data_IF_453250865914
#
_entry.id   IF_453250865914
#
_cell.length_a   1.000
_cell.length_b   1.000
_cell.length_c   1.000
_cell.angle_alpha   90.00
_cell.angle_beta   90.00
_cell.angle_gamma   90.00
#
_symmetry.space_group_name_H-M   'P 1'
#
loop_
_entity.id
_entity.type
_entity.pdbx_description
1 polymer ?
#
# COMPACT_ATOMS: atom_id res chain seq x y z
N UNK A 1 -8.07 -16.94 -14.38
CA UNK A 1 -6.96 -16.11 -14.27
C UNK A 1 -6.42 -16.98 -12.66
N UNK A 2 -4.86 -16.24 -12.87
CA UNK A 2 -4.28 -16.47 -11.17
C UNK A 2 -4.20 -15.95 -10.59
N UNK A 3 -4.39 -16.03 -9.18
CA UNK A 3 -4.14 -15.02 -8.33
C UNK A 3 -2.70 -14.03 -8.21
N UNK A 4 -2.49 -13.09 -7.66
CA UNK A 4 -1.38 -12.40 -7.42
C UNK A 4 -1.02 -12.14 -5.98
N UNK A 5 0.18 -12.18 -5.39
CA UNK A 5 0.45 -11.34 -4.35
C UNK A 5 1.68 -10.60 -4.78
N UNK A 6 0.80 -8.85 -4.26
CA UNK A 6 1.47 -7.66 -5.06
C UNK A 6 2.77 -7.25 -3.06
N UNK A 7 3.52 -6.72 -3.27
CA UNK A 7 4.01 -6.22 -1.88
C UNK A 7 4.30 -4.23 -2.36
N UNK A 8 3.65 -3.64 -1.60
CA UNK A 8 3.67 -2.59 -1.73
C UNK A 8 4.25 -1.80 -1.00
N UNK A 9 5.74 -0.61 -0.60
CA UNK A 9 5.73 0.32 -0.01
C UNK A 9 5.18 1.57 -0.43
N UNK A 10 4.72 2.31 0.93
CA UNK A 10 4.02 3.83 0.88
C UNK A 10 4.83 4.70 1.43
N UNK A 11 4.92 5.64 0.96
CA UNK A 11 6.18 6.75 1.40
C UNK A 11 5.27 7.97 1.66
N UNK A 12 4.90 8.08 3.06
CA UNK A 12 4.58 9.50 3.74
C UNK A 12 4.71 10.84 2.60
N UNK A 13 4.08 11.78 2.40
CA UNK A 13 4.09 12.58 1.65
C UNK A 13 5.07 13.80 1.93
N UNK A 14 6.66 13.80 1.75
CA UNK A 14 7.41 14.84 2.71
C UNK A 14 7.28 16.44 2.38
N UNK A 15 6.35 16.75 1.61
CA UNK A 15 5.81 18.37 1.87
C UNK A 15 4.70 18.53 2.76
N UNK A 16 4.14 17.53 3.24
CA UNK A 16 2.72 17.41 4.15
C UNK A 16 3.86 17.69 5.84
N UNK A 17 3.29 18.42 6.42
CA UNK A 17 3.48 18.30 7.73
C UNK A 17 3.29 17.40 8.95
N UNK A 18 3.47 16.52 9.87
CA UNK A 18 2.77 15.68 10.74
C UNK A 18 1.96 14.77 9.61
N UNK A 19 2.72 14.26 8.75
CA UNK A 19 2.49 12.84 8.55
C UNK A 19 2.20 11.59 9.07
N UNK A 20 1.07 11.08 9.58
CA UNK A 20 1.26 9.90 10.45
C UNK A 20 1.05 8.73 9.59
N UNK A 21 1.90 7.59 9.72
CA UNK A 21 2.18 6.29 9.08
C UNK A 21 1.43 5.40 9.27
N UNK A 22 0.50 5.70 10.80
CA UNK A 22 -0.06 4.33 11.65
C UNK A 22 -1.42 5.14 11.18
N UNK A 23 -1.75 5.94 10.84
CA UNK A 23 -3.44 6.39 10.15
C UNK A 23 -3.37 5.89 8.79
N UNK A 24 -2.14 6.38 8.05
CA UNK A 24 -2.40 5.84 6.51
C UNK A 24 -1.94 4.14 6.58
N UNK A 25 -1.27 3.45 7.61
CA UNK A 25 -1.61 2.05 7.91
C UNK A 25 -3.44 1.83 8.02
N UNK A 26 -3.83 2.32 8.75
CA UNK A 26 -5.35 2.21 9.66
C UNK A 26 -5.86 2.28 8.28
N UNK A 27 -5.67 3.13 7.46
CA UNK A 27 -7.08 3.64 6.08
C UNK A 27 -6.86 2.00 5.61
N UNK A 28 -4.99 1.90 5.09
CA UNK A 28 -5.30 1.02 4.07
C UNK A 28 -5.72 -0.38 4.58
N UNK A 29 -5.53 -0.74 5.79
CA UNK A 29 -6.31 -2.10 6.62
C UNK A 29 -7.72 -1.93 5.91
N UNK A 30 -7.83 -1.11 6.10
CA UNK A 30 -9.93 -0.89 6.13
C UNK A 30 -10.64 -0.92 4.60
N UNK A 31 -9.17 -0.96 3.78
CA UNK A 31 -9.36 -1.26 2.30
C UNK A 31 -9.60 -2.58 1.72
N UNK A 32 -9.21 -3.24 2.62
CA UNK A 32 -9.58 -4.93 2.46
C UNK A 32 -11.01 -5.30 2.05
N UNK A 33 -11.06 -5.91 0.80
CA UNK A 33 -12.48 -6.39 0.26
C UNK A 33 -12.04 -7.44 -0.48
N UNK A 34 -13.23 -8.28 -1.03
CA UNK A 34 -13.73 -9.00 -2.25
C UNK A 34 -12.56 -9.21 -3.27
N UNK A 35 -12.26 -8.44 -3.82
CA UNK A 35 -11.51 -7.81 -5.08
C UNK A 35 -9.79 -8.08 -4.00
N UNK A 36 -9.74 -6.99 -3.31
CA UNK A 36 -8.42 -6.78 -2.74
C UNK A 36 -8.27 -7.33 -1.78
N UNK A 37 -7.65 -8.64 -1.19
CA UNK A 37 -7.33 -9.28 -0.13
C UNK A 37 -5.91 -9.20 1.02
N UNK A 38 -6.27 -7.65 1.08
CA UNK A 38 -5.24 -7.07 2.39
C UNK A 38 -4.78 -8.00 3.26
N UNK A 39 -3.37 -8.91 3.35
CA UNK A 39 -3.13 -9.68 4.35
C UNK A 39 -2.52 -9.31 5.89
N UNK A 40 -1.91 -7.87 5.08
CA UNK A 40 -0.90 -7.35 6.01
C UNK A 40 -0.96 -5.91 5.43
N UNK A 41 -0.66 -5.19 6.60
CA UNK A 41 -0.24 -3.73 6.65
C UNK A 41 0.54 -3.37 7.67
N UNK A 42 2.03 -2.83 7.60
CA UNK A 42 3.07 -2.77 8.46
C UNK A 42 3.49 -1.35 8.47
N UNK A 43 3.65 -0.71 9.34
CA UNK A 43 4.35 0.19 9.34
C UNK A 43 6.42 0.09 9.95
N UNK A 44 6.97 -0.13 9.15
CA UNK A 44 8.34 0.10 9.05
C UNK A 44 9.34 1.17 9.20
N UNK A 45 10.57 1.08 9.80
CA UNK A 45 11.96 2.40 9.97
C UNK A 45 12.49 2.23 8.41
N UNK A 46 12.57 3.14 7.87
CA UNK A 46 13.85 3.55 6.82
C UNK A 46 14.87 3.83 6.90
N UNK A 47 14.58 5.52 7.51
CA UNK A 47 16.12 6.09 8.16
C UNK A 47 15.77 7.42 8.76
N UNK A 48 16.71 7.67 9.42
CA UNK A 48 16.34 9.47 10.00
C UNK A 48 14.94 9.52 11.05
N UNK A 49 14.47 8.68 11.62
CA UNK A 49 13.34 8.68 12.05
C UNK A 49 12.16 8.68 11.31
N UNK A 50 12.32 8.58 9.87
CA UNK A 50 11.33 8.30 8.74
C UNK A 50 11.02 7.11 8.98
N UNK A 51 9.66 6.75 8.36
CA UNK A 51 8.85 5.35 8.55
C UNK A 51 8.02 5.48 6.62
N UNK A 52 7.52 3.95 6.45
CA UNK A 52 7.07 3.82 5.37
C UNK A 52 6.12 3.06 5.86
N UNK A 53 4.70 2.28 4.93
CA UNK A 53 3.68 1.68 5.36
C UNK A 53 4.10 0.57 4.46
N UNK A 54 4.13 -0.40 4.75
CA UNK A 54 4.64 -2.25 3.86
C UNK A 54 3.09 -2.65 3.70
N UNK A 55 2.67 -2.46 2.62
CA UNK A 55 1.25 -3.66 2.38
C UNK A 55 1.43 -4.51 1.86
N UNK A 56 0.74 -5.78 2.07
CA UNK A 56 0.96 -7.36 1.36
C UNK A 56 -0.75 -7.19 0.58
N UNK A 57 -1.22 -7.48 -0.55
CA UNK A 57 -2.12 -8.16 -0.87
C UNK A 57 -1.96 -8.85 -1.95
N UNK A 58 -3.57 -9.79 -1.79
CA UNK A 58 -3.70 -10.98 -2.87
C UNK A 58 -4.94 -10.63 -3.27
N UNK A 59 -4.66 -10.36 -4.92
CA UNK A 59 -5.89 -10.14 -6.00
C UNK A 59 -6.00 -10.94 -7.21
N UNK A 60 -6.91 -10.66 -8.04
CA UNK A 60 -6.84 -11.83 -9.07
C UNK A 60 -5.86 -10.70 -10.13
N UNK A 61 -5.28 -11.42 -11.57
CA UNK A 61 -4.20 -11.14 -12.03
C UNK A 61 -4.82 -10.48 -12.94
N UNK A 62 -6.01 -9.70 -13.09
CA UNK A 62 -7.13 -9.00 -14.09
C UNK A 62 -6.50 -7.95 -14.03
N UNK A 63 -6.90 -7.25 -15.52
CA UNK A 63 -6.20 -6.19 -15.95
C UNK A 63 -7.06 -4.62 -15.35
N UNK A 64 -5.87 -3.78 -15.24
CA UNK A 64 -5.76 -2.62 -14.41
C UNK A 64 -6.15 -2.79 -13.04
N UNK A 65 -6.40 -3.78 -12.16
CA UNK A 65 -6.71 -4.12 -11.14
C UNK A 65 -5.48 -3.77 -9.54
N UNK A 66 -4.24 -3.39 -10.20
CA UNK A 66 -3.28 -2.95 -9.71
C UNK A 66 -3.16 -0.70 -9.73
N UNK A 67 -3.26 -0.39 -10.94
CA UNK A 67 -3.29 0.27 -11.03
C UNK A 67 -4.43 1.27 -10.31
N UNK A 68 -5.70 0.42 -9.99
CA UNK A 68 -6.83 0.60 -9.53
C UNK A 68 -6.22 1.05 -7.90
N UNK A 69 -6.33 -0.28 -7.23
CA UNK A 69 -5.97 -0.08 -6.42
C UNK A 69 -4.50 1.09 -5.40
N UNK A 70 -3.40 1.19 -6.83
CA UNK A 70 -2.44 2.40 -6.24
C UNK A 70 -3.37 3.87 -6.31
N UNK A 71 -4.31 4.02 -7.18
CA UNK A 71 -4.75 5.00 -7.05
C UNK A 71 -5.79 5.15 -5.76
N UNK A 72 -6.60 4.19 -5.40
CA UNK A 72 -6.85 4.57 -3.96
C UNK A 72 -6.08 4.98 -2.96
N UNK A 73 -5.09 4.28 -3.29
CA UNK A 73 -3.61 4.05 -2.20
C UNK A 73 -3.74 5.66 -1.72
N UNK A 74 -3.25 6.47 -3.25
CA UNK A 74 -3.12 7.90 -3.54
C UNK A 74 -3.77 8.67 -3.24
N UNK A 75 -5.10 8.54 -3.31
CA UNK A 75 -5.74 9.08 -3.09
C UNK A 75 -5.76 9.60 -1.00
N UNK A 76 -5.53 8.80 -0.29
CA UNK A 76 -5.10 8.91 1.26
C UNK A 76 -4.13 10.19 1.32
N UNK A 77 -5.03 10.93 2.68
CA UNK A 77 -4.12 12.08 2.77
C UNK A 77 -2.67 11.56 3.32
N UNK A 78 -1.58 12.25 3.02
CA UNK A 78 -0.37 12.30 4.04
C UNK A 78 0.47 11.38 3.44
N UNK A 79 0.25 10.26 1.50
CA UNK A 79 0.30 9.52 0.96
C UNK A 79 1.25 9.74 -0.37
N UNK A 80 2.64 10.09 -0.04
CA UNK A 80 3.47 10.56 -1.33
C UNK A 80 3.43 9.79 -2.64
N UNK A 81 4.79 8.48 -2.34
CA UNK A 81 5.21 7.99 -3.57
C UNK A 81 4.69 6.28 -2.93
N UNK A 82 4.15 5.55 -4.00
CA UNK A 82 3.81 4.40 -3.53
C UNK A 82 5.11 3.20 -4.96
N UNK A 83 5.49 2.42 -4.81
CA UNK A 83 6.77 1.63 -4.70
C UNK A 83 6.37 0.29 -4.97
N UNK A 84 6.29 -0.61 -5.86
CA UNK A 84 5.69 -2.08 -5.65
C UNK A 84 7.10 -2.81 -5.58
N UNK A 85 7.20 -3.81 -4.19
CA UNK A 85 8.49 -4.44 -4.06
C UNK A 85 8.69 -5.55 -4.44
N UNK A 86 7.90 -5.88 -4.84
CA UNK A 86 7.71 -7.24 -5.38
C UNK A 86 6.66 -7.74 -6.05
N UNK A 87 6.33 -8.74 -6.93
CA UNK A 87 5.01 -9.12 -7.56
C UNK A 87 5.21 -11.03 -8.23
N UNK A 88 4.15 -12.18 -7.60
CA UNK A 88 4.37 -13.19 -7.79
C UNK A 88 2.75 -13.90 -8.01
N UNK A 89 3.31 -14.53 -9.06
CA UNK A 89 1.64 -15.50 -8.41
C UNK A 89 1.77 -16.17 -7.89
N UNK A 90 0.58 -16.69 -7.56
CA UNK A 90 0.03 -18.29 -6.59
C UNK A 90 -0.53 -18.94 -7.11
#
# INVERSE_FOLDING_TARGET
>A
MGMVVMTYKINPDSDVDDVDSDSIATTITGMSDEIYNIQSVEVKPLAFGLKFVQVHVVMDDGEGLADALEGRMAEIHGVGEIEVLSMGLI
#
